data_IF_691864782949
#
_entry.id   IF_691864782949
#
_cell.length_a   1.000
_cell.length_b   1.000
_cell.length_c   1.000
_cell.angle_alpha   90.00
_cell.angle_beta   90.00
_cell.angle_gamma   90.00
#
_symmetry.space_group_name_H-M   'P 1'
#
loop_
_entity.id
_entity.type
_entity.pdbx_description
1 polymer ?
#
# COMPACT_ATOMS: atom_id res chain seq x y z
N UNK A 1 -54.93 8.42 -38.45
CA UNK A 1 -54.82 7.64 -39.93
C UNK A 1 -53.83 6.62 -39.41
N UNK A 2 -54.17 5.46 -39.23
CA UNK A 2 -54.85 4.05 -39.72
C UNK A 2 -53.37 3.22 -38.77
N UNK A 3 -53.93 2.57 -38.09
CA UNK A 3 -53.54 1.20 -37.74
C UNK A 3 -53.95 0.73 -38.37
N UNK A 4 -53.49 -0.94 -39.03
CA UNK A 4 -53.95 -2.10 -38.58
C UNK A 4 -53.20 -3.55 -37.42
N UNK A 5 -53.58 -3.73 -36.66
CA UNK A 5 -54.50 -5.23 -36.33
C UNK A 5 -53.46 -6.41 -36.66
N UNK A 6 -53.44 -7.45 -35.32
CA UNK A 6 -52.83 -8.33 -35.25
C UNK A 6 -54.04 -9.32 -36.40
N UNK A 7 -53.34 -10.78 -36.75
CA UNK A 7 -54.38 -11.82 -36.30
C UNK A 7 -53.53 -13.05 -35.73
N UNK A 8 -54.50 -13.49 -34.38
CA UNK A 8 -54.11 -15.11 -33.68
C UNK A 8 -54.17 -15.75 -35.14
N UNK A 9 -54.11 -17.64 -34.79
CA UNK A 9 -54.53 -18.20 -34.79
C UNK A 9 -54.05 -19.33 -34.26
N UNK A 10 -54.51 -20.06 -33.25
CA UNK A 10 -54.37 -21.60 -32.68
C UNK A 10 -54.37 -22.55 -33.75
N UNK A 11 -53.34 -23.98 -33.52
CA UNK A 11 -53.57 -24.86 -34.20
C UNK A 11 -53.21 -25.85 -33.43
N UNK A 12 -53.74 -27.47 -32.93
CA UNK A 12 -53.18 -28.55 -32.04
C UNK A 12 -52.27 -29.18 -32.34
N UNK A 13 -51.47 -30.00 -31.07
CA UNK A 13 -50.93 -30.80 -30.85
C UNK A 13 -51.54 -32.37 -31.59
N UNK A 14 -50.52 -33.60 -32.27
CA UNK A 14 -50.83 -34.47 -32.16
C UNK A 14 -50.07 -35.46 -31.31
N UNK A 15 -51.10 -36.26 -30.38
CA UNK A 15 -50.21 -36.93 -29.47
C UNK A 15 -49.74 -38.38 -29.80
N UNK A 16 -48.47 -38.72 -29.41
CA UNK A 16 -48.52 -40.07 -30.02
C UNK A 16 -46.90 -40.42 -29.46
N UNK A 17 -47.25 -41.90 -28.81
CA UNK A 17 -46.32 -42.69 -28.36
C UNK A 17 -45.28 -42.82 -27.71
N UNK A 18 -45.72 -43.30 -26.56
CA UNK A 18 -45.28 -43.84 -25.44
C UNK A 18 -44.16 -44.79 -25.58
N UNK A 19 -42.37 -44.37 -25.49
CA UNK A 19 -41.58 -45.59 -25.92
C UNK A 19 -41.11 -45.70 -23.93
N UNK A 20 -41.06 -46.88 -23.78
CA UNK A 20 -40.03 -46.94 -21.93
C UNK A 20 -38.98 -47.12 -22.64
N UNK A 21 -38.22 -45.65 -22.39
CA UNK A 21 -36.96 -45.99 -22.27
C UNK A 21 -36.05 -46.38 -20.83
N UNK A 22 -35.93 -47.39 -20.28
CA UNK A 22 -35.36 -48.06 -19.68
C UNK A 22 -34.12 -47.31 -19.04
N UNK A 23 -34.39 -46.76 -17.83
CA UNK A 23 -33.64 -45.40 -16.74
C UNK A 23 -32.61 -46.30 -16.33
N UNK A 24 -31.41 -46.77 -17.07
CA UNK A 24 -30.20 -47.49 -16.60
C UNK A 24 -29.34 -45.83 -15.22
N UNK A 25 -30.13 -46.81 -13.73
CA UNK A 25 -29.75 -45.98 -12.80
C UNK A 25 -27.89 -45.85 -12.97
N UNK A 26 -27.95 -44.78 -13.18
CA UNK A 26 -26.43 -44.54 -13.19
C UNK A 26 -25.92 -44.47 -10.98
N UNK A 27 -25.55 -45.47 -11.09
CA UNK A 27 -25.48 -45.17 -9.63
C UNK A 27 -24.44 -44.52 -9.00
N UNK A 28 -24.55 -43.00 -8.79
CA UNK A 28 -23.53 -42.54 -8.31
C UNK A 28 -22.67 -43.07 -7.08
N UNK A 29 -21.70 -43.94 -7.82
CA UNK A 29 -20.74 -44.10 -6.86
C UNK A 29 -20.28 -43.16 -5.64
N UNK A 30 -21.00 -42.73 -4.65
CA UNK A 30 -20.50 -41.56 -3.64
C UNK A 30 -19.31 -42.56 -3.64
N UNK A 31 -18.14 -41.68 -4.14
CA UNK A 31 -16.72 -41.70 -3.69
C UNK A 31 -16.80 -41.90 -2.05
N UNK A 32 -16.63 -42.98 -1.34
CA UNK A 32 -16.37 -43.33 0.26
C UNK A 32 -15.13 -41.91 0.31
N UNK A 33 -15.16 -40.72 0.92
CA UNK A 33 -14.78 -39.81 1.97
C UNK A 33 -14.06 -41.22 2.85
N UNK A 34 -12.80 -41.58 1.90
CA UNK A 34 -12.54 -42.75 3.07
C UNK A 34 -12.18 -41.95 4.14
N UNK A 35 -11.90 -42.59 5.35
CA UNK A 35 -11.50 -41.54 6.66
C UNK A 35 -10.46 -41.76 6.73
N UNK A 36 -10.06 -40.47 6.73
CA UNK A 36 -8.46 -40.09 6.85
C UNK A 36 -8.48 -40.12 8.08
N UNK A 37 -7.09 -41.03 8.47
CA UNK A 37 -6.66 -41.48 9.57
C UNK A 37 -6.11 -40.05 10.44
N UNK A 38 -7.06 -39.39 11.14
CA UNK A 38 -5.96 -38.71 11.87
C UNK A 38 -5.39 -39.11 13.03
N UNK A 39 -5.32 -39.53 13.51
CA UNK A 39 -4.68 -40.59 14.39
C UNK A 39 -3.13 -41.32 13.95
N UNK A 40 -3.39 -41.44 12.47
CA UNK A 40 -1.71 -41.57 11.94
C UNK A 40 -0.90 -40.87 12.50
N UNK A 41 0.37 -41.38 12.81
CA UNK A 41 1.22 -40.51 13.24
C UNK A 41 1.80 -39.71 12.29
N UNK A 42 1.99 -39.84 11.30
CA UNK A 42 2.49 -39.10 9.67
C UNK A 42 1.94 -37.86 9.99
N UNK A 43 0.19 -38.18 9.98
CA UNK A 43 -0.78 -37.09 9.63
C UNK A 43 -0.27 -35.90 10.86
N UNK A 44 -0.45 -36.33 12.14
CA UNK A 44 0.07 -35.47 13.87
C UNK A 44 1.99 -34.76 12.97
N UNK A 45 2.08 -35.74 12.70
CA UNK A 45 3.48 -34.68 12.38
C UNK A 45 3.79 -33.46 11.29
N UNK A 46 2.71 -34.42 10.22
CA UNK A 46 2.49 -33.24 9.51
C UNK A 46 1.76 -31.64 9.83
N UNK A 47 1.29 -32.33 10.42
CA UNK A 47 -0.02 -30.92 11.30
C UNK A 47 1.05 -29.94 12.12
N UNK A 48 1.82 -30.71 12.89
CA UNK A 48 2.71 -30.01 13.99
C UNK A 48 3.61 -28.99 12.86
N UNK A 49 4.24 -29.74 11.87
CA UNK A 49 5.28 -29.00 11.59
C UNK A 49 4.57 -27.86 10.50
N UNK A 50 3.14 -28.24 9.89
CA UNK A 50 2.33 -27.10 9.46
C UNK A 50 2.24 -25.97 10.23
N UNK A 51 1.76 -26.46 11.33
CA UNK A 51 1.84 -25.22 12.22
C UNK A 51 2.58 -24.40 12.38
N UNK A 52 3.96 -24.59 12.63
CA UNK A 52 5.07 -23.69 12.53
C UNK A 52 5.57 -22.83 10.89
N UNK A 53 4.07 -23.38 9.96
CA UNK A 53 4.65 -22.94 8.59
C UNK A 53 4.18 -21.49 8.76
N UNK A 54 4.18 -20.75 7.47
CA UNK A 54 3.84 -19.06 7.52
C UNK A 54 2.16 -18.86 7.13
N UNK A 55 1.56 -18.23 7.25
CA UNK A 55 0.22 -18.52 7.77
C UNK A 55 -0.53 -18.93 6.48
N UNK A 56 -0.12 -18.16 4.87
CA UNK A 56 -0.62 -18.57 3.68
C UNK A 56 -0.19 -20.23 3.36
N UNK A 57 1.05 -20.78 3.51
CA UNK A 57 1.12 -21.82 3.36
C UNK A 57 0.46 -22.97 4.22
N UNK A 58 0.17 -22.42 5.36
CA UNK A 58 -0.70 -23.34 6.84
C UNK A 58 -1.87 -23.54 5.75
N UNK A 59 -2.81 -22.45 5.46
CA UNK A 59 -4.18 -22.29 4.81
C UNK A 59 -3.94 -23.19 3.78
N UNK A 60 -3.07 -23.13 3.46
CA UNK A 60 -2.90 -23.95 1.18
C UNK A 60 -2.78 -25.34 1.55
N UNK A 61 -1.52 -25.57 2.62
CA UNK A 61 -1.20 -27.19 2.89
C UNK A 61 -2.24 -27.80 3.56
N UNK A 62 -3.00 -27.09 4.66
CA UNK A 62 -3.69 -27.21 5.74
C UNK A 62 -5.14 -28.18 4.75
N UNK A 63 -5.69 -27.64 3.72
CA UNK A 63 -6.44 -27.62 3.07
C UNK A 63 -5.99 -29.49 2.04
N UNK A 64 -4.48 -29.56 1.76
CA UNK A 64 -4.47 -30.40 1.15
C UNK A 64 -4.39 -31.66 2.12
N UNK A 65 -3.54 -31.53 3.17
CA UNK A 65 -3.72 -32.31 4.38
C UNK A 65 -4.36 -33.16 5.01
N UNK A 66 -5.87 -31.93 4.56
CA UNK A 66 -7.18 -32.83 5.04
C UNK A 66 -7.34 -34.23 4.04
N UNK A 67 -7.09 -34.04 2.63
CA UNK A 67 -7.59 -34.51 1.48
C UNK A 67 -6.24 -35.66 1.42
N UNK A 68 -4.91 -35.81 1.75
CA UNK A 68 -3.76 -36.02 1.71
C UNK A 68 -4.18 -37.98 1.80
N UNK A 69 -3.63 -38.62 0.69
CA UNK A 69 -3.89 -40.41 1.25
C UNK A 69 -2.67 -40.70 1.45
N UNK A 70 -2.48 -41.03 2.83
CA UNK A 70 -1.30 -41.69 3.37
C UNK A 70 -0.66 -43.01 3.06
N UNK A 71 -1.45 -43.64 2.29
CA UNK A 71 -1.45 -44.92 1.56
C UNK A 71 -0.24 -45.24 0.26
N UNK A 72 -0.54 -43.75 -0.25
CA UNK A 72 -0.16 -43.45 -1.19
C UNK A 72 1.51 -42.78 -1.11
N UNK A 73 2.13 -43.42 -1.26
CA UNK A 73 3.65 -43.03 -1.32
C UNK A 73 4.10 -41.78 -1.73
N UNK A 74 3.99 -41.28 -3.08
CA UNK A 74 3.71 -40.94 -3.83
C UNK A 74 3.34 -39.11 -3.76
N UNK A 75 1.88 -39.59 -3.14
CA UNK A 75 0.99 -37.96 -2.47
C UNK A 75 1.94 -37.60 -0.90
N UNK A 76 2.64 -38.58 -0.74
CA UNK A 76 2.60 -38.35 1.07
C UNK A 76 4.20 -37.49 0.56
N UNK A 77 5.19 -37.80 -0.32
CA UNK A 77 6.22 -37.42 -0.78
C UNK A 77 6.58 -36.03 -1.49
N UNK A 78 5.40 -35.87 -1.99
CA UNK A 78 4.87 -34.72 -2.71
C UNK A 78 4.51 -33.52 -1.49
N UNK A 79 3.82 -34.13 -1.02
CA UNK A 79 3.54 -33.21 0.55
C UNK A 79 4.16 -32.68 0.97
N UNK A 80 5.26 -33.92 2.00
CA UNK A 80 6.28 -34.12 2.47
C UNK A 80 7.77 -32.52 1.50
N UNK A 81 7.34 -32.57 0.50
CA UNK A 81 8.67 -31.60 -0.17
C UNK A 81 8.04 -30.03 -0.26
N UNK A 82 6.78 -30.10 -0.52
CA UNK A 82 5.75 -28.75 -0.02
C UNK A 82 5.85 -28.60 1.18
N UNK A 83 5.78 -29.24 1.85
CA UNK A 83 5.72 -28.58 3.05
C UNK A 83 7.28 -28.26 3.59
N UNK A 84 7.97 -28.90 3.26
CA UNK A 84 9.61 -28.45 3.78
C UNK A 84 10.41 -27.52 3.07
N UNK A 85 9.48 -26.85 1.56
CA UNK A 85 10.09 -26.18 1.14
C UNK A 85 9.01 -24.94 1.98
N UNK A 86 7.97 -24.83 2.53
CA UNK A 86 7.21 -23.68 3.28
C UNK A 86 7.80 -23.43 4.43
N UNK A 87 8.43 -24.46 5.15
CA UNK A 87 9.50 -24.52 6.52
C UNK A 87 10.91 -23.57 5.96
N UNK A 88 11.36 -24.21 4.65
CA UNK A 88 12.56 -23.55 4.50
C UNK A 88 12.11 -21.85 4.06
N UNK A 89 11.38 -21.29 3.72
CA UNK A 89 10.93 -19.86 3.53
C UNK A 89 10.73 -19.42 4.79
N UNK A 90 10.48 -20.08 5.99
CA UNK A 90 10.12 -19.21 7.18
C UNK A 90 11.72 -19.06 7.36
N UNK A 91 12.34 -20.18 7.43
CA UNK A 91 13.77 -20.20 8.14
C UNK A 91 14.75 -19.16 7.30
N UNK A 92 15.00 -19.09 6.25
CA UNK A 92 15.19 -18.28 5.06
C UNK A 92 14.66 -16.86 5.38
N UNK A 93 13.71 -16.16 5.73
CA UNK A 93 13.28 -14.96 5.83
C UNK A 93 13.86 -14.74 7.82
N UNK A 94 14.05 -15.18 8.39
CA UNK A 94 14.29 -15.54 9.62
C UNK A 94 15.71 -15.07 9.51
N UNK A 95 16.24 -16.08 8.73
CA UNK A 95 18.03 -15.89 8.35
C UNK A 95 18.29 -14.10 7.86
N UNK A 96 17.50 -13.77 7.36
CA UNK A 96 17.72 -12.08 6.73
C UNK A 96 18.29 -11.44 7.60
N UNK A 97 17.80 -11.58 9.07
CA UNK A 97 18.56 -11.04 10.28
C UNK A 97 18.34 -9.42 10.10
N UNK A 98 17.39 -8.76 9.87
CA UNK A 98 17.17 -7.14 10.02
C UNK A 98 16.94 -7.01 10.98
N UNK A 99 18.05 -5.54 11.48
CA UNK A 99 18.08 -4.93 12.53
C UNK A 99 17.60 -3.65 11.87
N UNK A 100 16.75 -2.94 12.76
CA UNK A 100 16.44 -1.92 12.40
C UNK A 100 17.33 -0.71 13.18
N UNK A 101 17.86 0.50 12.43
CA UNK A 101 18.33 1.59 12.98
C UNK A 101 17.13 2.72 13.20
N UNK A 102 17.11 3.46 13.80
CA UNK A 102 15.76 5.08 13.66
C UNK A 102 16.28 6.41 13.99
N UNK A 103 16.50 7.31 12.94
CA UNK A 103 16.83 8.51 13.01
C UNK A 103 16.36 9.30 14.35
N UNK A 104 16.96 9.35 15.32
CA UNK A 104 16.50 10.09 17.09
C UNK A 104 16.12 11.42 16.36
N UNK A 105 16.10 12.56 15.45
CA UNK A 105 15.38 13.35 15.15
C UNK A 105 13.88 13.19 14.34
N UNK A 106 13.88 12.30 14.30
CA UNK A 106 12.12 11.91 13.61
C UNK A 106 11.11 11.56 15.09
N UNK A 107 10.02 12.37 15.08
CA UNK A 107 9.58 12.80 15.88
C UNK A 107 8.55 11.58 16.86
N UNK A 108 8.38 10.16 15.66
CA UNK A 108 8.52 8.78 15.80
C UNK A 108 9.37 7.57 16.45
N UNK A 109 10.49 8.26 16.16
CA UNK A 109 11.81 7.54 16.82
C UNK A 109 11.51 7.65 18.44
N UNK A 110 11.02 9.08 18.66
CA UNK A 110 10.89 8.99 20.02
C UNK A 110 10.11 8.03 20.92
N UNK A 111 8.81 7.77 20.24
CA UNK A 111 7.33 7.35 20.44
C UNK A 111 7.28 5.67 19.88
N UNK A 112 8.47 5.04 19.53
CA UNK A 112 9.12 3.94 19.00
C UNK A 112 8.62 3.07 19.71
N UNK A 113 8.86 2.79 21.29
CA UNK A 113 8.60 1.64 21.70
C UNK A 113 7.03 2.00 22.28
N UNK A 114 6.16 2.98 22.43
CA UNK A 114 4.89 2.89 22.85
C UNK A 114 4.40 2.59 21.40
N UNK A 115 4.83 2.76 20.16
CA UNK A 115 4.04 2.23 18.97
C UNK A 115 4.31 0.97 19.12
N UNK A 116 4.88 0.28 19.10
CA UNK A 116 5.91 -1.26 19.39
C UNK A 116 5.04 -2.05 20.24
N UNK A 117 4.69 -1.31 21.40
CA UNK A 117 3.89 -1.48 22.68
C UNK A 117 2.60 -2.12 21.97
N UNK A 118 1.84 -0.86 21.71
CA UNK A 118 0.60 -1.00 20.58
C UNK A 118 0.45 -1.83 19.91
N UNK A 119 1.16 -1.84 19.11
CA UNK A 119 1.00 -3.05 17.84
C UNK A 119 1.48 -4.32 18.24
N UNK A 120 2.05 -4.40 19.13
CA UNK A 120 1.81 -5.70 19.95
C UNK A 120 0.61 -6.69 20.87
N UNK A 121 -0.07 -5.66 21.46
CA UNK A 121 -0.98 -5.95 22.32
C UNK A 121 -2.26 -5.87 21.56
N UNK A 122 -2.37 -4.71 20.30
CA UNK A 122 -3.55 -5.02 20.00
C UNK A 122 -3.50 -4.82 18.29
N UNK A 123 -5.05 -5.47 18.07
CA UNK A 123 -5.11 -5.85 16.38
C UNK A 123 -4.81 -5.01 15.73
N UNK A 124 -5.72 -3.92 15.43
CA UNK A 124 -5.46 -2.42 15.33
C UNK A 124 -4.75 -1.49 16.07
N UNK A 125 -4.39 -0.58 15.18
CA UNK A 125 -3.49 0.80 15.82
C UNK A 125 -3.41 1.85 14.87
N UNK A 126 -3.97 3.04 15.68
CA UNK A 126 -3.90 4.05 14.83
C UNK A 126 -2.70 4.89 15.16
N UNK A 127 -2.14 5.23 14.19
CA UNK A 127 -0.67 6.32 14.65
C UNK A 127 -1.19 7.68 13.94
N UNK A 128 -0.93 8.63 14.18
CA UNK A 128 -1.37 10.01 13.87
C UNK A 128 -0.23 10.77 14.52
N UNK A 129 -0.45 12.06 13.23
CA UNK A 129 0.83 13.11 13.55
C UNK A 129 0.89 13.76 12.17
N UNK A 130 1.90 14.76 12.36
CA UNK A 130 2.29 15.66 11.04
C UNK A 130 3.18 14.82 10.18
N UNK A 131 3.00 15.51 8.94
CA UNK A 131 3.02 15.11 7.74
C UNK A 131 5.03 15.62 8.02
N UNK A 132 5.82 14.61 7.59
CA UNK A 132 7.56 14.65 7.94
C UNK A 132 7.60 14.00 9.58
N UNK A 133 6.88 13.65 10.23
CA UNK A 133 7.04 13.05 11.47
C UNK A 133 7.66 11.80 11.63
N UNK A 134 8.27 11.64 9.99
CA UNK A 134 8.44 10.06 9.82
C UNK A 134 7.62 8.50 9.73
N UNK A 135 6.72 8.45 10.10
CA UNK A 135 5.40 7.48 10.00
C UNK A 135 5.71 6.37 9.11
N UNK A 136 5.69 6.88 7.82
CA UNK A 136 5.69 6.33 6.32
C UNK A 136 6.72 5.05 6.50
N UNK A 137 8.56 5.82 6.81
CA UNK A 137 9.23 5.11 6.55
C UNK A 137 9.38 4.21 7.84
N UNK A 138 8.93 4.84 9.02
CA UNK A 138 9.74 3.83 10.31
C UNK A 138 8.91 2.89 10.82
N UNK A 139 7.31 2.98 10.71
CA UNK A 139 6.52 2.17 10.84
C UNK A 139 6.81 0.31 10.43
N UNK A 140 6.86 0.37 9.55
CA UNK A 140 7.52 -0.70 8.62
C UNK A 140 8.76 -1.50 9.56
N UNK A 141 9.53 -0.32 9.81
CA UNK A 141 11.12 -0.82 10.96
C UNK A 141 10.79 -1.14 11.92
N UNK A 142 9.57 -0.47 12.38
CA UNK A 142 9.02 -0.95 13.94
C UNK A 142 8.74 -2.30 13.77
N UNK A 143 7.72 -2.64 12.97
CA UNK A 143 7.03 -3.93 12.56
C UNK A 143 7.95 -4.92 12.38
N UNK A 144 8.91 -5.00 11.31
CA UNK A 144 10.19 -5.75 11.65
C UNK A 144 10.95 -5.90 12.74
N UNK A 145 11.62 -4.80 13.89
CA UNK A 145 11.87 -5.49 15.07
C UNK A 145 11.31 -5.97 15.95
N UNK A 146 9.90 -6.11 15.54
CA UNK A 146 8.69 -6.73 16.68
C UNK A 146 8.39 -8.11 16.05
N UNK A 147 9.79 -8.79 15.34
CA UNK A 147 9.35 -9.93 14.18
C UNK A 147 8.12 -10.21 13.10
N UNK A 148 7.59 -9.29 13.23
CA UNK A 148 6.22 -9.49 11.93
C UNK A 148 7.46 -9.12 10.54
N UNK A 149 6.73 -9.53 9.42
CA UNK A 149 7.15 -10.05 7.94
C UNK A 149 7.72 -11.23 8.00
N UNK A 150 7.62 -12.23 9.23
CA UNK A 150 8.08 -13.33 8.71
C UNK A 150 7.18 -14.57 8.46
N UNK A 151 5.76 -14.41 9.11
CA UNK A 151 4.96 -15.37 9.06
C UNK A 151 4.63 -14.73 7.95
N UNK A 152 4.16 -13.89 7.58
CA UNK A 152 3.41 -13.28 6.09
C UNK A 152 4.65 -12.00 5.87
N UNK A 153 4.26 -11.67 4.46
CA UNK A 153 4.97 -9.70 4.13
C UNK A 153 4.15 -9.10 5.14
N UNK A 154 4.69 -7.77 5.25
CA UNK A 154 4.26 -6.67 5.59
C UNK A 154 3.89 -5.62 4.82
N UNK A 155 2.49 -5.78 4.74
CA UNK A 155 1.60 -4.93 3.23
C UNK A 155 1.70 -3.48 3.39
N UNK A 156 2.27 -2.62 2.95
CA UNK A 156 2.35 -1.22 3.30
C UNK A 156 1.72 -0.40 1.66
N UNK A 157 0.82 0.27 2.22
CA UNK A 157 -0.44 0.86 1.23
C UNK A 157 0.47 2.58 0.99
N UNK A 158 0.13 2.65 -0.21
CA UNK A 158 0.23 4.34 -0.98
C UNK A 158 -0.66 4.42 -1.30
N UNK A 159 -0.89 6.11 -1.49
CA UNK A 159 -2.13 6.33 -2.76
C UNK A 159 -1.45 6.80 -3.89
N UNK A 160 -0.32 6.94 -4.25
CA UNK A 160 0.25 7.07 -5.07
C UNK A 160 2.05 6.12 -5.94
N UNK A 161 1.75 6.04 -6.95
CA UNK A 161 3.08 4.97 -7.66
C UNK A 161 4.42 5.30 -6.93
N UNK A 162 4.42 6.87 -7.29
CA UNK A 162 5.86 7.41 -7.10
C UNK A 162 6.13 7.56 -5.73
N UNK A 163 5.08 7.39 -4.67
CA UNK A 163 5.25 7.68 -3.17
C UNK A 163 5.59 5.84 -2.93
N UNK A 164 4.76 5.14 -3.49
CA UNK A 164 5.16 3.58 -3.23
C UNK A 164 6.44 3.13 -3.24
N UNK A 165 6.98 3.86 -4.92
CA UNK A 165 8.63 3.43 -5.25
C UNK A 165 9.84 4.17 -4.40
N UNK A 166 9.47 5.77 -3.93
CA UNK A 166 10.14 6.58 -3.21
C UNK A 166 9.95 5.81 -2.04
N UNK A 167 9.03 5.84 -1.28
CA UNK A 167 9.27 5.19 0.57
C UNK A 167 9.46 3.80 0.51
N UNK A 168 9.80 2.69 -0.92
CA UNK A 168 10.39 1.39 -0.52
C UNK A 168 11.60 1.54 -0.93
N UNK A 169 12.33 2.51 -1.64
CA UNK A 169 13.46 2.77 -1.98
C UNK A 169 14.54 3.49 -0.53
N UNK A 170 13.88 4.12 0.60
CA UNK A 170 13.93 4.91 1.25
C UNK A 170 13.93 3.89 2.44
N UNK A 171 13.28 2.81 2.53
CA UNK A 171 13.46 2.01 3.74
C UNK A 171 14.21 1.19 3.28
N UNK A 172 14.32 0.67 1.95
CA UNK A 172 15.63 -0.26 2.03
C UNK A 172 17.07 0.13 1.73
N UNK A 173 17.28 1.52 2.02
CA UNK A 173 18.47 2.45 2.34
C UNK A 173 18.70 2.73 3.63
N UNK A 174 17.84 3.00 4.62
CA UNK A 174 17.66 3.06 5.97
C UNK A 174 17.94 1.46 6.58
N UNK A 175 17.90 0.69 5.79
CA UNK A 175 17.80 -0.67 6.05
C UNK A 175 19.21 -1.19 5.68
N UNK A 176 19.77 -0.64 4.79
CA UNK A 176 20.96 -0.73 3.93
C UNK A 176 21.14 -2.82 2.81
N UNK A 177 19.70 -2.29 2.23
CA UNK A 177 19.95 -3.68 1.81
C UNK A 177 19.15 -3.60 0.37
N UNK A 178 19.28 -4.41 -0.66
CA UNK A 178 18.94 -3.70 -2.02
C UNK A 178 17.49 -4.10 -1.73
N UNK A 179 16.88 -2.92 -2.91
CA UNK A 179 15.29 -2.94 -3.35
C UNK A 179 15.24 -4.26 -4.13
N UNK A 180 13.86 -4.55 -3.58
CA UNK A 180 13.49 -5.81 -3.99
C UNK A 180 13.89 -7.61 -2.83
N UNK A 181 14.72 -7.14 -1.84
CA UNK A 181 15.58 -7.93 -1.37
C UNK A 181 14.43 -7.97 -0.30
N UNK A 182 14.80 -7.54 0.92
CA UNK A 182 14.01 -7.56 2.16
C UNK A 182 12.96 -6.23 1.86
N UNK A 183 12.97 -5.19 1.44
CA UNK A 183 12.29 -4.34 1.12
C UNK A 183 11.80 -4.47 -0.71
N UNK A 184 10.46 -4.38 -0.67
CA UNK A 184 10.22 -4.40 -2.39
C UNK A 184 8.70 -3.59 -2.29
N UNK A 185 8.24 -3.34 -3.84
CA UNK A 185 7.28 -2.27 -4.36
C UNK A 185 6.66 -2.95 -5.44
N UNK A 186 5.16 -2.71 -5.32
CA UNK A 186 4.44 -3.71 -6.30
C UNK A 186 3.57 -2.35 -6.29
N UNK A 187 3.82 -1.91 -7.68
CA UNK A 187 2.35 -1.09 -8.21
C UNK A 187 2.01 -1.68 -9.97
N UNK A 188 0.79 -1.02 -10.41
CA UNK A 188 0.85 -1.12 -11.36
C UNK A 188 1.97 -1.23 -12.84
N UNK A 189 2.23 -2.32 -13.51
CA UNK A 189 2.95 -2.97 -14.17
C UNK A 189 4.42 -2.84 -13.87
N UNK A 190 4.42 -2.68 -12.57
CA UNK A 190 6.15 -2.87 -12.16
C UNK A 190 5.94 -3.54 -10.90
N UNK A 191 6.79 -4.69 -10.67
CA UNK A 191 6.61 -5.51 -9.57
C UNK A 191 8.24 -5.97 -9.00
N UNK A 192 8.34 -5.60 -8.10
CA UNK A 192 9.87 -5.74 -7.90
C UNK A 192 9.58 -6.50 -6.13
N UNK A 193 9.02 -7.23 -5.88
CA UNK A 193 9.25 -7.65 -4.70
C UNK A 193 9.84 -9.83 -5.32
N UNK A 194 10.40 -10.08 -4.19
CA UNK A 194 10.76 -11.64 -4.31
C UNK A 194 10.23 -12.23 -3.08
N UNK A 195 10.30 -13.70 -3.14
CA UNK A 195 9.67 -14.45 -2.41
C UNK A 195 9.78 -14.26 -0.77
N UNK A 196 10.85 -13.85 -0.50
CA UNK A 196 11.68 -13.19 0.29
C UNK A 196 11.15 -12.01 0.82
N UNK A 197 10.70 -11.15 0.63
CA UNK A 197 10.08 -10.02 0.55
C UNK A 197 9.61 -10.09 1.97
N UNK A 198 10.02 -8.93 2.96
CA UNK A 198 9.02 -8.87 4.01
C UNK A 198 8.39 -7.53 4.17
N UNK A 199 9.10 -6.75 3.71
CA UNK A 199 8.00 -5.24 3.75
C UNK A 199 7.99 -5.31 1.94
N UNK A 200 6.70 -5.09 1.68
CA UNK A 200 6.09 -4.66 0.57
C UNK A 200 4.93 -3.52 0.31
N UNK A 201 6.15 -2.51 -0.22
CA UNK A 201 5.07 -1.65 -0.77
C UNK A 201 4.44 -1.53 -2.10
N UNK A 202 3.28 -0.86 -1.71
CA UNK A 202 1.82 -1.01 -3.07
C UNK A 202 1.19 0.35 -2.71
N UNK A 203 0.61 0.53 -3.92
CA UNK A 203 -0.71 1.55 -4.05
C UNK A 203 -1.46 0.51 -3.31
N UNK A 204 -3.14 1.50 -2.87
CA UNK A 204 -4.07 0.75 -2.24
C UNK A 204 -4.46 -0.01 -3.22
N UNK A 205 -4.74 0.37 -4.86
CA UNK A 205 -5.66 -0.38 -5.92
C UNK A 205 -5.07 -2.26 -6.37
N UNK A 206 -3.34 -1.79 -5.76
CA UNK A 206 -2.97 -3.26 -5.96
C UNK A 206 -3.08 -3.89 -4.54
N UNK A 207 -3.30 -3.74 -3.23
CA UNK A 207 -3.64 -4.30 -2.44
C UNK A 207 -5.44 -5.04 -2.51
N UNK A 208 -6.35 -4.14 -3.08
CA UNK A 208 -7.45 -4.04 -3.45
C UNK A 208 -7.59 -4.98 -4.29
N UNK A 209 -6.81 -5.49 -5.37
CA UNK A 209 -6.72 -6.12 -6.62
C UNK A 209 -6.64 -7.47 -5.97
N UNK A 210 -5.34 -7.62 -4.96
CA UNK A 210 -5.00 -8.94 -4.11
C UNK A 210 -6.10 -9.58 -3.50
N UNK A 211 -7.25 -8.91 -2.60
CA UNK A 211 -8.23 -9.62 -2.03
C UNK A 211 -8.95 -10.42 -2.86
N UNK A 212 -8.60 -10.03 -4.35
CA UNK A 212 -10.24 -11.01 -5.20
C UNK A 212 -9.36 -12.06 -5.02
N UNK A 213 -7.92 -12.80 -5.08
CA UNK A 213 -7.30 -13.75 -5.36
C UNK A 213 -7.00 -14.61 -3.73
N UNK A 214 -6.84 -13.75 -2.98
CA UNK A 214 -6.58 -13.92 -1.57
C UNK A 214 -7.43 -13.15 -0.83
N UNK A 215 -8.25 -13.83 -0.42
CA UNK A 215 -9.82 -13.23 0.43
C UNK A 215 -9.29 -12.90 1.45
N UNK A 216 -8.43 -13.72 2.44
CA UNK A 216 -8.06 -13.30 3.77
C UNK A 216 -6.78 -12.71 3.80
N UNK A 217 -6.28 -12.53 2.96
CA UNK A 217 -4.85 -11.30 3.15
C UNK A 217 -4.16 -12.61 3.34
N UNK A 218 -3.64 -13.44 3.57
CA UNK A 218 -3.46 -14.93 4.03
C UNK A 218 -1.95 -14.23 3.65
N UNK A 219 -1.20 -13.83 2.70
CA UNK A 219 0.40 -13.76 2.32
C UNK A 219 0.45 -12.34 3.22
N UNK A 220 -0.05 -11.32 4.04
CA UNK A 220 0.05 -10.58 4.96
C UNK A 220 -0.07 -10.99 6.40
N UNK A 221 1.03 -10.69 7.34
CA UNK A 221 1.09 -10.86 9.15
C UNK A 221 1.01 -9.25 9.54
N UNK A 222 0.96 -8.18 8.90
CA UNK A 222 0.71 -6.81 9.24
C UNK A 222 0.66 -6.17 7.97
N UNK A 223 -0.45 -4.66 7.78
CA UNK A 223 -1.06 -4.50 6.65
C UNK A 223 -0.78 -3.07 7.54
N UNK A 224 -0.16 -2.29 6.55
CA UNK A 224 -0.47 -0.55 7.50
C UNK A 224 -1.16 0.31 5.82
N UNK A 225 -2.15 1.17 6.20
CA UNK A 225 -3.00 1.99 5.28
C UNK A 225 -2.02 3.24 5.40
N UNK A 226 -1.68 3.85 5.18
CA UNK A 226 -1.24 4.94 5.06
C UNK A 226 -2.07 6.35 4.43
N UNK A 227 -1.57 7.32 5.21
CA UNK A 227 -2.37 8.59 4.00
C UNK A 227 -3.97 8.45 4.33
N UNK A 228 -4.04 7.88 5.36
CA UNK A 228 -6.26 7.44 5.52
C UNK A 228 -6.50 8.13 5.34
N UNK A 229 -6.01 9.74 6.01
CA UNK A 229 -7.06 10.87 6.32
C UNK A 229 -7.34 11.17 4.55
N UNK A 230 -6.31 10.78 3.24
CA UNK A 230 -7.07 11.07 1.67
C UNK A 230 -8.46 10.63 1.42
N UNK A 231 -8.73 9.51 2.10
CA UNK A 231 -9.99 9.64 2.19
C UNK A 231 -10.88 8.75 0.62
N UNK A 232 -9.38 8.53 0.12
CA UNK A 232 -10.20 7.75 -1.47
C UNK A 232 -10.92 6.32 -1.74
N UNK A 233 -11.88 6.22 -2.04
CA UNK A 233 -13.18 5.38 -2.61
C UNK A 233 -11.80 3.94 -2.15
N UNK A 234 -10.83 3.73 -2.67
CA UNK A 234 -10.03 2.39 -2.55
C UNK A 234 -9.13 2.09 -0.83
N UNK A 235 -9.26 2.95 -0.43
CA UNK A 235 -8.94 3.34 1.41
C UNK A 235 -10.21 3.15 1.97
N UNK A 236 -11.28 3.49 2.25
CA UNK A 236 -12.45 3.39 2.85
C UNK A 236 -13.42 1.94 2.28
N UNK A 237 -12.93 1.68 0.84
CA UNK A 237 -12.94 0.21 0.52
C UNK A 237 -12.29 -1.23 1.92
N UNK A 238 -10.89 -0.49 1.52
CA UNK A 238 -10.02 -1.44 2.41
C UNK A 238 -10.19 -1.58 3.73
N UNK A 239 -10.29 -0.39 3.97
CA UNK A 239 -10.65 0.00 5.86
C UNK A 239 -11.95 -1.33 5.96
N UNK A 240 -13.05 -1.03 5.34
CA UNK A 240 -14.24 -1.96 5.17
C UNK A 240 -14.35 -3.78 5.04
N UNK A 241 -12.90 -4.03 4.23
CA UNK A 241 -13.27 -4.89 3.85
C UNK A 241 -11.73 -5.37 5.23
N UNK A 242 -10.99 -5.18 5.48
CA UNK A 242 -10.17 -5.46 6.77
C UNK A 242 -11.04 -5.58 7.91
N UNK A 243 -12.11 -4.73 8.18
CA UNK A 243 -12.61 -4.91 9.24
C UNK A 243 -13.84 -6.03 9.58
N UNK A 244 -14.15 -6.83 8.49
CA UNK A 244 -15.04 -7.78 7.51
C UNK A 244 -13.91 -9.01 8.25
N UNK A 245 -12.29 -8.98 7.50
CA UNK A 245 -11.56 -10.04 7.95
C UNK A 245 -10.89 -10.24 9.43
N UNK A 246 -11.05 -9.02 9.98
CA UNK A 246 -9.95 -9.67 11.10
C UNK A 246 -10.70 -10.52 12.73
N UNK A 247 -11.96 -10.53 12.44
CA UNK A 247 -12.47 -11.76 12.82
C UNK A 247 -11.93 -13.74 12.76
N UNK A 248 -11.59 -13.38 11.49
CA UNK A 248 -10.73 -14.67 10.82
C UNK A 248 -9.68 -14.39 11.30
N UNK A 249 -8.81 -13.40 11.05
CA UNK A 249 -7.45 -13.31 10.95
C UNK A 249 -6.94 -12.46 12.59
N UNK A 250 -7.06 -13.34 13.95
CA UNK A 250 -6.27 -12.91 14.85
C UNK A 250 -4.60 -12.51 15.16
N UNK A 251 -4.19 -13.39 13.80
CA UNK A 251 -2.76 -13.24 13.46
C UNK A 251 -2.61 -12.13 12.91
N UNK A 252 -3.14 -10.86 12.14
CA UNK A 252 -3.12 -9.89 11.42
C UNK A 252 -3.24 -8.56 12.23
N UNK A 253 -2.26 -8.25 12.23
CA UNK A 253 -1.95 -6.44 12.64
C UNK A 253 -2.76 -5.53 11.32
N UNK A 254 -3.11 -4.76 11.95
CA UNK A 254 -3.75 -3.38 11.12
C UNK A 254 -3.24 -2.38 11.62
N UNK A 255 -2.58 -1.37 11.13
CA UNK A 255 -2.35 0.19 11.33
C UNK A 255 -2.52 1.24 10.27
N UNK A 256 -3.44 2.21 10.85
CA UNK A 256 -3.87 3.13 10.16
C UNK A 256 -2.68 4.47 10.45
N UNK A 257 -2.46 4.52 9.58
CA UNK A 257 -1.66 6.51 9.67
C UNK A 257 -2.19 7.36 9.48
N UNK A 258 -2.51 8.40 9.75
CA UNK A 258 -3.61 9.78 9.30
C UNK A 258 -2.53 10.75 9.79
N UNK A 259 -2.71 11.81 8.90
CA UNK A 259 -2.22 13.43 9.71
C UNK A 259 -3.37 13.38 10.67
N UNK A 260 -3.43 14.40 11.35
CA UNK A 260 -4.25 15.06 12.84
C UNK A 260 -5.19 14.59 12.57
N UNK A 261 -6.16 14.31 11.81
CA UNK A 261 -7.74 14.80 11.09
C UNK A 261 -8.34 13.65 11.54
N UNK A 262 -9.43 13.77 12.59
CA UNK A 262 -10.08 12.75 13.25
C UNK A 262 -9.37 11.02 13.27
N UNK A 263 -8.79 10.97 14.13
CA UNK A 263 -8.22 9.62 14.37
C UNK A 263 -9.34 8.88 15.36
N UNK A 264 -9.91 9.45 15.95
CA UNK A 264 -11.23 8.43 16.75
C UNK A 264 -12.10 8.35 16.10
N UNK A 265 -12.51 8.72 14.64
CA UNK A 265 -13.49 7.59 13.75
C UNK A 265 -12.79 6.75 13.19
N UNK A 266 -11.50 6.44 13.04
CA UNK A 266 -10.69 5.06 12.61
C UNK A 266 -10.63 4.51 14.08
N UNK A 267 -10.21 4.75 14.82
CA UNK A 267 -10.47 3.48 16.12
C UNK A 267 -11.73 3.58 16.47
N UNK A 268 -12.64 4.03 16.00
CA UNK A 268 -13.91 3.76 16.94
C UNK A 268 -14.78 3.10 15.36
N UNK A 269 -14.31 2.49 14.04
CA UNK A 269 -14.97 1.99 12.77
C UNK A 269 -14.09 0.61 13.35
N UNK A 270 -12.70 0.51 14.10
CA UNK A 270 -12.95 -1.16 14.35
C UNK A 270 -12.95 -1.62 15.52
N UNK A 271 -13.53 -0.63 16.90
CA UNK A 271 -13.89 -0.63 17.99
C UNK A 271 -15.10 -2.25 18.32
N UNK A 272 -15.57 -2.17 17.40
CA UNK A 272 -16.83 -3.40 17.22
C UNK A 272 -16.10 -5.31 17.07
N UNK A 273 -15.03 -4.94 16.46
CA UNK A 273 -14.38 -6.04 15.75
C UNK A 273 -12.76 -6.45 16.61
N UNK A 274 -12.28 -5.57 16.82
CA UNK A 274 -10.48 -5.37 17.53
C UNK A 274 -10.76 -4.92 18.88
N UNK A 275 -12.03 -4.45 19.40
CA UNK A 275 -11.64 -4.21 20.94
C UNK A 275 -11.57 -3.10 21.04
N UNK A 276 -10.47 -2.82 21.78
CA UNK A 276 -9.79 -1.44 21.87
C UNK A 276 -8.44 -0.96 21.06
N UNK A 277 -8.62 -0.02 20.17
CA UNK A 277 -8.03 0.48 19.34
C UNK A 277 -7.61 1.45 19.60
N UNK A 278 -6.15 1.82 20.14
CA UNK A 278 -5.29 2.90 20.65
C UNK A 278 -4.47 3.62 19.24
N UNK A 279 -4.93 5.32 19.91
CA UNK A 279 -4.37 6.37 18.72
C UNK A 279 -2.84 6.62 19.84
N UNK A 280 -2.03 6.44 18.86
CA UNK A 280 -0.89 7.52 19.23
C UNK A 280 -0.45 8.16 18.56
N UNK A 281 -0.29 9.55 19.27
CA UNK A 281 -0.01 10.92 18.52
C UNK A 281 1.20 11.14 18.66
N UNK A 282 1.64 10.79 17.42
CA UNK A 282 2.93 11.70 17.06
C UNK A 282 2.94 13.07 16.53
N UNK A 283 3.55 14.08 17.67
CA UNK A 283 3.39 15.48 17.47
C UNK A 283 5.25 15.90 17.21
N UNK A 284 5.37 17.24 16.72
CA UNK A 284 7.02 17.88 16.39
C UNK A 284 7.00 18.05 15.50
N UNK A 285 6.88 19.28 15.16
CA UNK A 285 7.72 19.73 13.79
C UNK A 285 9.16 19.40 13.78
N UNK A 286 9.75 18.68 12.42
CA UNK A 286 11.41 18.61 12.36
C UNK A 286 11.70 19.91 12.16
N UNK A 287 11.10 20.71 11.21
CA UNK A 287 11.81 22.52 11.28
C UNK A 287 10.71 23.56 11.28
N UNK A 288 11.06 24.61 11.84
CA UNK A 288 10.23 25.96 11.32
C UNK A 288 10.05 26.23 10.32
N UNK A 289 8.01 26.50 9.79
CA UNK A 289 7.87 26.86 8.72
C UNK A 289 7.65 28.58 8.88
N UNK A 290 7.89 29.40 8.57
CA UNK A 290 7.42 30.16 7.75
C UNK A 290 6.51 30.62 7.10
N UNK A 291 5.33 30.83 7.05
CA UNK A 291 4.29 31.29 6.15
C UNK A 291 4.05 32.75 5.09
N UNK A 292 4.39 32.85 4.27
CA UNK A 292 4.45 34.54 3.57
C UNK A 292 3.20 34.54 2.61
N UNK A 293 2.30 35.56 3.01
CA UNK A 293 1.81 35.49 1.50
C UNK A 293 1.62 36.52 0.44
N UNK A 294 1.65 35.85 -0.51
CA UNK A 294 1.94 37.22 -1.73
C UNK A 294 1.08 36.91 -2.40
N UNK A 295 0.35 38.23 -2.81
CA UNK A 295 -1.35 38.37 -3.87
C UNK A 295 -0.43 38.18 -5.23
N UNK A 296 -1.10 37.53 -5.83
CA UNK A 296 -0.59 37.74 -7.57
C UNK A 296 -1.08 38.58 -8.27
N UNK A 297 -1.93 39.49 -7.71
CA UNK A 297 -2.33 41.18 -8.34
C UNK A 297 -2.26 41.80 -7.42
N UNK A 298 -1.46 43.13 -7.56
CA UNK A 298 -0.94 44.17 -7.47
C UNK A 298 -2.20 44.44 -6.43
N UNK A 299 -2.12 45.31 -5.34
CA UNK A 299 -3.66 45.84 -4.61
C UNK A 299 -3.55 47.24 -5.29
N UNK A 300 -4.78 47.39 -6.07
CA UNK A 300 -4.69 49.21 -6.95
C UNK A 300 -5.08 48.48 -8.62
N UNK A 301 -4.61 47.78 -9.32
CA UNK A 301 -5.32 47.43 -10.31
C UNK A 301 -6.55 47.45 -10.08
N UNK A 302 -7.45 47.98 -11.17
CA UNK A 302 -9.07 48.33 -11.27
C UNK A 302 -9.15 47.02 -11.96
N UNK A 303 -10.01 45.95 -11.47
CA UNK A 303 -10.29 44.14 -11.71
C UNK A 303 -9.89 43.56 -12.97
N UNK A 304 -8.37 43.57 -12.88
CA UNK A 304 -8.04 42.36 -13.67
C UNK A 304 -8.89 41.42 -13.86
N UNK A 305 -9.12 40.74 -14.98
CA UNK A 305 -10.39 39.63 -15.12
C UNK A 305 -9.38 38.37 -14.95
N UNK A 306 -9.77 37.19 -14.38
CA UNK A 306 -9.32 35.65 -13.89
C UNK A 306 -7.66 35.69 -14.87
N UNK A 307 -7.59 36.27 -16.64
CA UNK A 307 -7.05 36.07 -17.60
C UNK A 307 -5.75 36.98 -17.74
N UNK A 308 -6.19 38.05 -16.64
CA UNK A 308 -4.73 38.78 -16.98
C UNK A 308 -3.30 38.60 -15.56
N UNK A 309 -3.45 36.94 -15.13
CA UNK A 309 -2.34 36.52 -13.52
C UNK A 309 -1.56 35.95 -14.42
N UNK A 310 -0.53 36.77 -14.24
CA UNK A 310 1.01 35.77 -15.63
C UNK A 310 1.43 35.15 -13.76
N UNK A 311 1.05 34.03 -13.52
CA UNK A 311 1.50 32.99 -12.99
C UNK A 311 2.77 32.62 -12.79
N UNK A 312 3.41 31.91 -13.95
CA UNK A 312 4.89 32.58 -14.15
C UNK A 312 5.77 33.23 -14.20
N UNK A 313 5.70 34.28 -13.97
CA UNK A 313 5.92 35.93 -13.70
C UNK A 313 6.40 35.72 -12.01
N UNK A 314 5.00 35.48 -10.95
CA UNK A 314 4.91 35.95 -9.95
C UNK A 314 5.70 34.60 -9.13
N UNK A 315 6.00 33.63 -9.89
CA UNK A 315 6.88 32.17 -9.37
C UNK A 315 8.12 32.54 -9.61
N UNK A 316 8.62 33.39 -10.95
CA UNK A 316 10.11 34.34 -11.12
C UNK A 316 10.04 35.01 -9.71
N UNK A 317 9.34 36.01 -9.45
CA UNK A 317 9.76 37.07 -8.48
C UNK A 317 9.51 36.13 -6.82
N UNK A 318 8.76 35.19 -6.98
CA UNK A 318 9.15 34.74 -5.40
C UNK A 318 10.50 34.15 -5.59
N UNK A 319 10.82 33.50 -6.40
CA UNK A 319 12.04 32.89 -6.77
C UNK A 319 13.40 33.93 -6.48
N UNK A 320 13.42 35.11 -6.86
CA UNK A 320 13.65 35.59 -7.01
C UNK A 320 14.17 36.15 -5.04
N UNK A 321 13.29 36.46 -5.01
CA UNK A 321 12.64 36.74 -3.55
C UNK A 321 13.89 35.78 -2.13
N UNK A 322 13.42 33.90 -2.90
CA UNK A 322 14.05 33.57 -2.01
C UNK A 322 15.47 33.26 -1.99
N UNK A 323 15.81 33.72 -3.79
CA UNK A 323 17.64 33.27 -3.52
C UNK A 323 18.33 33.87 -2.89
N UNK A 324 17.74 35.41 -2.05
CA UNK A 324 18.45 36.29 -1.30
C UNK A 324 18.62 35.60 -0.03
N UNK A 325 17.51 34.76 0.39
CA UNK A 325 18.13 34.46 1.85
C UNK A 325 18.46 32.95 2.14
N UNK A 326 18.71 32.52 1.35
CA UNK A 326 20.25 31.00 1.05
C UNK A 326 20.22 30.13 0.30
N UNK A 327 21.01 29.27 0.38
CA UNK A 327 20.97 27.89 -0.45
C UNK A 327 20.34 27.15 -0.02
N UNK A 328 19.13 26.64 -1.08
CA UNK A 328 17.79 25.84 -0.64
C UNK A 328 17.09 25.33 -2.19
N UNK A 329 16.84 24.01 -1.77
CA UNK A 329 15.46 23.76 -2.83
C UNK A 329 14.40 23.97 -2.81
N UNK A 330 13.48 24.61 -3.47
CA UNK A 330 12.52 25.53 -3.60
C UNK A 330 11.54 24.17 -4.55
N UNK A 331 10.32 23.77 -3.68
CA UNK A 331 9.04 22.95 -4.28
C UNK A 331 7.90 24.19 -4.68
N UNK A 332 7.66 24.24 -6.35
CA UNK A 332 6.65 24.65 -6.67
C UNK A 332 5.53 23.87 -6.93
N UNK A 333 4.06 24.45 -6.47
CA UNK A 333 2.78 23.44 -6.73
C UNK A 333 1.90 24.39 -7.71
N UNK A 334 1.66 23.74 -8.68
CA UNK A 334 0.88 24.66 -10.10
C UNK A 334 -0.51 23.33 -10.33
N UNK A 335 -1.31 23.83 -11.09
CA UNK A 335 -2.73 23.61 -11.18
C UNK A 335 -2.53 22.02 -12.42
N UNK A 336 -1.72 22.54 -13.30
CA UNK A 336 -1.37 21.64 -14.51
C UNK A 336 -0.57 21.71 -14.84
N UNK A 337 -0.11 20.50 -16.34
CA UNK A 337 0.72 20.06 -16.75
C UNK A 337 1.28 21.34 -17.78
N UNK A 338 0.44 22.50 -18.25
CA UNK A 338 0.37 23.26 -19.11
C UNK A 338 1.00 23.96 -18.54
N UNK A 339 0.51 24.72 -17.04
CA UNK A 339 1.16 26.04 -16.65
C UNK A 339 2.49 25.10 -15.98
N UNK A 340 3.32 24.37 -15.33
CA UNK A 340 4.00 23.88 -14.98
C UNK A 340 5.42 24.00 -16.20
N UNK A 341 5.31 23.51 -17.58
CA UNK A 341 5.97 23.73 -18.67
C UNK A 341 5.81 25.09 -18.78
N UNK A 342 5.12 26.05 -18.95
CA UNK A 342 4.85 28.13 -19.12
C UNK A 342 6.05 28.57 -18.04
N UNK A 343 5.61 27.93 -16.72
CA UNK A 343 6.52 28.36 -16.01
C UNK A 343 7.97 27.54 -15.68
N UNK A 344 8.46 26.58 -15.73
CA UNK A 344 9.68 26.10 -15.98
C UNK A 344 10.58 26.63 -17.34
N UNK A 345 9.09 27.18 -18.35
CA UNK A 345 10.34 28.14 -19.66
C UNK A 345 10.74 29.55 -18.96
N UNK A 346 9.70 30.62 -18.19
CA UNK A 346 9.80 31.35 -18.01
C UNK A 346 11.49 31.39 -16.60
N UNK A 347 11.66 30.79 -15.71
CA UNK A 347 12.80 30.40 -15.16
C UNK A 347 13.82 30.47 -15.63
N UNK A 348 13.81 29.70 -16.65
CA UNK A 348 14.75 29.17 -17.60
C UNK A 348 15.33 30.44 -18.23
N UNK A 349 14.16 31.59 -18.81
CA UNK A 349 14.36 32.24 -19.64
C UNK A 349 15.18 33.58 -18.20
N UNK A 350 14.69 33.92 -17.20
CA UNK A 350 15.40 34.49 -16.44
C UNK A 350 16.52 34.22 -15.81
N UNK A 351 17.18 32.90 -16.29
CA UNK A 351 18.48 32.68 -16.28
C UNK A 351 18.99 32.59 -14.87
N UNK A 352 18.09 32.41 -13.88
CA UNK A 352 19.19 32.54 -12.50
C UNK A 352 20.20 31.21 -11.94
N UNK A 353 21.29 32.05 -11.74
CA UNK A 353 22.62 31.07 -11.69
C UNK A 353 22.29 29.66 -10.55
N UNK A 354 22.86 28.73 -11.01
CA UNK A 354 22.72 27.66 -10.28
C UNK A 354 21.87 27.17 -10.01
N UNK A 355 20.83 26.92 -11.06
CA UNK A 355 19.69 26.93 -10.87
C UNK A 355 19.06 25.44 -12.26
N UNK A 356 18.88 24.20 -11.81
CA UNK A 356 18.47 23.56 -12.37
C UNK A 356 16.91 23.44 -12.42
N UNK A 357 15.97 23.46 -13.41
CA UNK A 357 14.69 23.35 -13.15
C UNK A 357 14.09 22.18 -13.61
N UNK A 358 13.50 21.37 -12.66
CA UNK A 358 12.89 20.08 -13.09
C UNK A 358 11.21 19.81 -13.04
N UNK A 359 10.51 19.94 -14.29
CA UNK A 359 9.06 19.83 -13.54
C UNK A 359 8.52 18.14 -13.76
N UNK A 360 7.93 18.16 -12.73
CA UNK A 360 7.20 17.48 -12.43
C UNK A 360 6.01 17.14 -12.66
N UNK A 361 5.35 15.77 -13.83
CA UNK A 361 4.25 15.68 -13.71
C UNK A 361 3.63 14.05 -14.48
N UNK A 362 2.32 13.72 -14.04
CA UNK A 362 1.99 12.57 -13.86
C UNK A 362 2.49 11.59 -15.40
N UNK A 363 3.18 12.24 -16.47
CA UNK A 363 3.22 11.79 -17.88
C UNK A 363 4.31 11.73 -17.87
N UNK A 364 5.67 12.06 -16.86
CA UNK A 364 6.84 11.92 -17.05
C UNK A 364 7.57 10.33 -17.58
N UNK A 365 8.23 10.53 -18.19
CA UNK A 365 9.04 8.68 -18.07
C UNK A 365 9.31 8.58 -16.20
N UNK A 366 9.68 7.23 -16.17
CA UNK A 366 9.88 7.00 -14.90
C UNK A 366 11.75 7.41 -14.24
N UNK A 367 12.07 7.42 -15.09
CA UNK A 367 13.92 8.06 -15.36
C UNK A 367 13.71 9.43 -14.75
N UNK A 368 13.13 10.49 -15.61
CA UNK A 368 12.87 11.70 -15.35
C UNK A 368 11.84 11.96 -14.50
N UNK A 369 11.13 11.35 -13.50
CA UNK A 369 10.84 11.44 -12.15
C UNK A 369 11.54 10.98 -10.94
N UNK A 370 12.69 10.10 -11.18
CA UNK A 370 13.57 9.41 -10.09
C UNK A 370 14.41 10.97 -9.96
N UNK A 371 14.52 11.48 -10.90
CA UNK A 371 15.98 13.08 -11.12
C UNK A 371 15.72 13.80 -10.04
N UNK A 372 14.15 14.16 -9.30
CA UNK A 372 13.60 14.74 -8.85
C UNK A 372 14.28 14.39 -7.25
N UNK A 373 14.82 13.01 -6.92
CA UNK A 373 15.63 12.56 -5.64
C UNK A 373 17.26 12.56 -5.71
N UNK A 374 17.83 12.35 -6.89
CA UNK A 374 19.07 12.74 -6.89
C UNK A 374 19.86 14.01 -6.44
N UNK A 375 20.75 13.86 -5.60
CA UNK A 375 21.54 14.96 -5.39
C UNK A 375 22.33 15.57 -6.91
N UNK A 376 21.89 17.02 -6.89
CA UNK A 376 22.69 17.48 -7.87
C UNK A 376 23.28 18.78 -7.39
N UNK A 377 24.43 18.61 -7.81
CA UNK A 377 25.66 20.14 -7.53
C UNK A 377 25.00 21.23 -7.88
N UNK A 378 24.61 22.09 -6.76
CA UNK A 378 23.55 23.39 -7.20
C UNK A 378 22.49 23.06 -6.88
N UNK A 379 21.36 24.45 -6.17
CA UNK A 379 20.36 24.82 -6.22
C UNK A 379 19.58 23.94 -7.03
N UNK A 380 18.28 23.23 -6.43
CA UNK A 380 17.83 22.06 -7.14
C UNK A 380 16.12 22.69 -7.28
N UNK A 381 15.60 23.28 -8.55
CA UNK A 381 13.93 23.52 -8.28
C UNK A 381 12.86 22.50 -8.88
N UNK A 382 12.13 22.59 -7.38
CA UNK A 382 10.87 21.18 -8.22
C UNK A 382 9.49 21.71 -8.71
N UNK A 383 8.99 20.73 -9.83
CA UNK A 383 7.43 21.37 -9.84
C UNK A 383 6.59 19.94 -10.00
N UNK A 384 5.58 20.26 -9.26
CA UNK A 384 4.13 19.30 -9.28
C UNK A 384 3.03 19.71 -9.27
N UNK A 385 2.19 19.05 -9.86
CA UNK A 385 0.94 19.19 -10.18
C UNK A 385 0.14 19.16 -9.24
N UNK A 386 -0.60 19.99 -8.43
CA UNK A 386 -1.57 19.66 -7.34
C UNK A 386 -2.70 19.20 -8.17
N UNK A 387 -3.70 18.36 -7.85
CA UNK A 387 -4.82 17.31 -7.66
C UNK A 387 -5.68 18.64 -6.25
N UNK A 388 -6.78 19.30 -6.38
CA UNK A 388 -7.12 20.21 -5.32
C UNK A 388 -7.18 19.69 -4.08
N UNK A 389 -7.11 18.03 -3.85
CA UNK A 389 -6.86 17.31 -2.54
C UNK A 389 -6.03 16.98 -2.23
N UNK A 390 -5.08 16.83 -2.23
CA UNK A 390 -3.63 16.16 -1.76
C UNK A 390 -2.25 16.44 -1.86
N UNK A 391 -1.84 16.94 -0.68
CA UNK A 391 -0.24 16.96 -0.19
C UNK A 391 0.64 16.03 -0.34
N UNK A 392 1.67 15.33 -1.28
CA UNK A 392 2.47 14.67 -1.10
C UNK A 392 3.43 15.30 -0.94
N UNK A 393 4.52 15.45 0.22
CA UNK A 393 5.70 15.97 0.43
C UNK A 393 6.98 15.53 -0.22
N UNK A 394 7.90 16.42 -0.99
CA UNK A 394 9.60 15.53 -1.36
C UNK A 394 10.22 16.17 -0.23
N UNK A 395 10.90 15.45 0.48
CA UNK A 395 11.69 16.11 1.70
C UNK A 395 13.12 16.89 0.98
N UNK A 396 13.60 18.15 0.77
CA UNK A 396 14.84 18.89 0.98
C UNK A 396 15.62 17.77 1.83
N UNK A 397 16.65 17.45 1.49
CA UNK A 397 17.55 17.38 2.50
C UNK A 397 18.76 18.61 2.94
N UNK A 398 18.71 19.10 4.08
CA UNK A 398 19.64 20.18 4.61
C UNK A 398 20.15 19.30 4.91
N UNK A 399 21.40 19.78 5.21
CA UNK A 399 22.90 19.23 5.80
C UNK A 399 22.64 18.97 7.07
#
# INVERSE_FOLDING_TARGET
MSTPSEPSRNAPFPSGGRSSRRRRGRSRQKSRSENIDRDHPRFRDFRSRLEACPVFERKRLGSRLRQLDLSRADHVERFEKDLSKAERRKQDRQALGVTPTYPPELPVSERRDEIAAAIRDHQVVVVCGETGSGKTTQLPKICLGLGRGIDGSIGHTQPRRLAARSVASRIAQELRTPLGKVVGYKVRFDDRTVGETLVKVMTDGVLLAETQSDRDLTRYDTIIIDEAHERSLNIDFLLGYLKRILPRRPDLKVIITSATIDPEAFAKHFADVAGEVPIVMVSGRTYPVEVRYRPVVETGAKSLEPEDVDVPQAVVGALDELSGEGDGDVLVFLSGEREIRETAKAIRNASMPSTEVLPLYSRLASADQDRIFKRIAGGAWFWRRTSPRHHSRCRASGT
#
